data_IF_863680658456
#
_entry.id   IF_863680658456
#
_cell.length_a   1.000
_cell.length_b   1.000
_cell.length_c   1.000
_cell.angle_alpha   90.00
_cell.angle_beta   90.00
_cell.angle_gamma   90.00
#
_symmetry.space_group_name_H-M   'P 1'
#
loop_
_entity.id
_entity.type
_entity.pdbx_description
1 polymer ?
#
# COMPACT_ATOMS: atom_id res chain seq x y z
N UNK A 1 15.05 5.36 14.46
CA UNK A 1 15.51 3.92 13.67
C UNK A 1 15.14 4.31 12.04
N UNK A 2 16.85 4.28 11.36
CA UNK A 2 17.17 4.37 9.93
C UNK A 2 17.07 2.91 10.00
N UNK A 3 16.18 2.23 8.66
CA UNK A 3 15.84 1.49 8.20
C UNK A 3 17.19 0.50 7.58
N UNK A 4 17.58 -0.13 8.01
CA UNK A 4 18.82 -1.02 7.74
C UNK A 4 19.01 -1.69 6.11
N UNK A 5 18.56 -1.35 5.39
CA UNK A 5 18.23 -1.45 4.31
C UNK A 5 18.57 -0.94 3.30
N UNK A 6 19.36 -0.96 2.03
CA UNK A 6 19.61 -0.73 0.71
C UNK A 6 18.99 -0.60 -0.50
N UNK A 7 18.59 0.74 -0.95
CA UNK A 7 17.71 0.42 -1.70
C UNK A 7 18.79 0.22 -3.30
N UNK A 8 18.68 -0.18 -4.23
CA UNK A 8 19.42 -0.58 -5.40
C UNK A 8 18.81 0.61 -6.17
N UNK A 9 19.07 1.23 -7.47
CA UNK A 9 18.55 1.92 -8.45
C UNK A 9 18.85 1.16 -9.90
N UNK A 10 17.96 -0.08 -9.63
CA UNK A 10 17.07 -0.84 -10.74
C UNK A 10 16.60 0.19 -11.52
N UNK A 11 16.48 0.24 -12.87
CA UNK A 11 15.62 0.61 -13.94
C UNK A 11 14.37 0.55 -13.60
N UNK A 12 12.85 1.66 -13.95
CA UNK A 12 12.19 1.71 -13.40
C UNK A 12 10.75 0.21 -14.14
N UNK A 13 11.13 -0.64 -14.42
CA UNK A 13 10.00 -1.20 -14.75
C UNK A 13 9.56 -2.38 -14.34
N UNK A 14 10.15 -2.61 -12.71
CA UNK A 14 9.36 -3.49 -11.70
C UNK A 14 8.38 -2.55 -10.49
N UNK A 15 7.49 -1.92 -9.78
CA UNK A 15 6.89 -1.19 -9.38
C UNK A 15 6.87 -2.20 -7.40
N UNK A 16 8.06 -2.80 -7.34
CA UNK A 16 8.07 -3.54 -6.24
C UNK A 16 9.32 -2.80 -5.50
N UNK A 17 8.99 -2.64 -3.65
CA UNK A 17 10.21 -2.56 -2.85
C UNK A 17 11.18 -3.34 -2.62
N UNK A 18 12.19 -2.80 -3.22
CA UNK A 18 13.52 -4.22 -3.70
C UNK A 18 14.16 -3.29 -2.13
N UNK A 19 14.06 -4.33 -1.00
CA UNK A 19 14.78 -3.90 0.14
C UNK A 19 15.70 -5.14 0.37
N UNK A 20 16.76 -4.74 0.85
CA UNK A 20 17.86 -5.77 0.88
C UNK A 20 18.54 -5.31 2.19
N UNK A 21 18.81 -6.69 3.11
CA UNK A 21 19.58 -6.07 4.38
C UNK A 21 21.03 -5.91 4.26
N UNK A 22 20.98 -5.08 4.88
CA UNK A 22 22.46 -4.20 4.45
C UNK A 22 23.25 -5.00 5.84
N UNK A 23 22.75 -5.73 7.05
CA UNK A 23 23.30 -5.93 8.12
C UNK A 23 22.44 -7.01 8.63
N UNK A 24 23.01 -8.33 9.02
CA UNK A 24 22.18 -9.25 9.71
C UNK A 24 20.94 -8.31 10.91
N UNK A 25 19.75 -9.20 10.90
CA UNK A 25 19.18 -8.41 12.00
C UNK A 25 17.72 -9.49 12.58
N UNK A 26 17.33 -9.24 13.80
CA UNK A 26 16.28 -10.03 14.12
C UNK A 26 14.76 -9.08 13.95
N UNK A 27 14.38 -9.57 13.77
CA UNK A 27 12.28 -9.23 13.85
C UNK A 27 11.31 -9.79 13.89
N UNK A 28 10.62 -9.44 14.79
CA UNK A 28 9.92 -11.01 14.77
C UNK A 28 9.58 -11.94 15.10
N UNK A 29 11.07 -12.37 15.60
CA UNK A 29 11.68 -13.73 16.07
C UNK A 29 12.04 -14.29 15.21
N UNK A 30 12.20 -13.15 13.91
CA UNK A 30 13.00 -13.81 12.34
C UNK A 30 14.98 -13.11 12.88
N UNK A 31 15.32 -14.19 12.18
CA UNK A 31 16.86 -13.51 12.15
C UNK A 31 16.63 -13.39 10.48
N UNK A 32 17.23 -12.57 10.13
CA UNK A 32 16.98 -11.77 8.45
C UNK A 32 18.47 -11.60 8.14
N UNK A 33 19.28 -12.81 7.28
CA UNK A 33 20.68 -12.32 7.14
C UNK A 33 20.85 -11.53 6.29
N UNK A 34 22.42 -10.58 5.72
CA UNK A 34 22.11 -9.81 5.27
C UNK A 34 22.64 -10.53 3.69
N UNK A 35 21.83 -9.71 2.67
CA UNK A 35 21.87 -9.54 1.39
C UNK A 35 20.77 -10.56 0.69
N UNK A 36 19.25 -10.95 1.89
CA UNK A 36 18.39 -11.88 1.41
C UNK A 36 17.07 -10.68 0.78
N UNK A 37 17.31 -11.16 -0.69
CA UNK A 37 16.15 -9.88 -1.61
C UNK A 37 15.48 -10.80 -2.33
N UNK A 38 15.34 -12.12 -2.57
CA UNK A 38 14.08 -12.68 -3.43
C UNK A 38 13.42 -13.60 -2.39
N UNK A 39 13.69 -13.85 -1.47
CA UNK A 39 12.55 -14.58 -0.79
C UNK A 39 11.37 -13.45 0.23
N UNK A 40 11.97 -12.52 0.09
CA UNK A 40 11.70 -11.70 1.36
C UNK A 40 10.54 -10.92 0.78
N UNK A 41 11.38 -10.79 -0.95
CA UNK A 41 10.00 -9.63 -2.02
C UNK A 41 8.79 -10.16 -1.97
N UNK A 42 8.28 -11.76 -2.09
CA UNK A 42 7.29 -11.98 -2.37
C UNK A 42 6.29 -11.73 -0.88
N UNK A 43 6.89 -11.55 0.40
CA UNK A 43 6.65 -11.91 1.51
C UNK A 43 5.97 -10.50 1.81
N UNK A 44 6.97 -9.30 1.29
CA UNK A 44 6.63 -7.88 1.64
C UNK A 44 5.55 -7.21 0.65
N UNK A 45 5.42 -8.32 -0.50
CA UNK A 45 4.33 -7.65 -1.40
C UNK A 45 3.21 -8.37 -1.33
N UNK A 46 3.25 -9.46 -0.57
CA UNK A 46 1.90 -9.91 0.09
C UNK A 46 1.28 -9.34 1.31
N UNK A 47 2.34 -8.95 2.14
CA UNK A 47 2.19 -7.86 3.41
C UNK A 47 1.44 -6.46 2.92
N UNK A 48 1.79 -6.13 1.85
CA UNK A 48 1.00 -5.01 1.39
C UNK A 48 -0.41 -5.14 1.03
N UNK A 49 -0.64 -5.69 0.60
CA UNK A 49 -1.90 -6.36 -0.22
C UNK A 49 -2.62 -6.69 0.98
N UNK A 50 -1.95 -8.11 2.07
CA UNK A 50 -2.98 -8.49 3.16
C UNK A 50 -3.28 -7.37 4.72
N UNK A 51 -2.39 -5.99 4.43
CA UNK A 51 -2.47 -5.13 5.39
C UNK A 51 -4.02 -4.57 5.85
N UNK A 52 -4.02 -4.14 4.42
CA UNK A 52 -6.09 -3.96 3.97
C UNK A 52 -6.90 -4.95 4.45
N UNK A 53 -6.50 -5.97 4.60
CA UNK A 53 -7.76 -7.09 4.73
C UNK A 53 -7.44 -7.95 6.14
N UNK A 54 -6.62 -7.01 7.33
CA UNK A 54 -6.57 -7.77 8.29
C UNK A 54 -7.56 -6.66 9.24
N UNK A 55 -8.28 -7.65 9.95
CA UNK A 55 -9.59 -7.51 10.78
C UNK A 55 -9.46 -6.75 11.86
N UNK A 56 -7.90 -7.09 12.59
CA UNK A 56 -7.30 -6.09 13.60
C UNK A 56 -7.54 -4.38 13.28
N UNK A 57 -7.68 -4.04 12.15
CA UNK A 57 -7.09 -2.71 11.53
C UNK A 57 -8.95 -2.52 10.43
N UNK A 58 -8.97 -2.96 10.34
CA UNK A 58 -10.25 -3.29 9.26
C UNK A 58 -11.19 -3.79 9.55
N UNK A 59 -12.30 -3.83 10.41
CA UNK A 59 -13.56 -4.26 10.58
C UNK A 59 -13.98 -4.84 9.17
N UNK A 60 -14.46 -6.37 9.28
CA UNK A 60 -15.18 -6.43 7.66
C UNK A 60 -14.69 -5.77 6.27
N UNK A 61 -13.00 -6.52 6.16
CA UNK A 61 -12.46 -5.34 5.14
C UNK A 61 -13.08 -5.99 3.81
N UNK A 62 -13.66 -7.33 3.99
CA UNK A 62 -14.45 -7.44 2.38
C UNK A 62 -15.32 -6.41 1.79
N UNK A 63 -16.19 -5.85 2.72
CA UNK A 63 -17.36 -4.99 2.69
C UNK A 63 -16.59 -3.21 2.59
N UNK A 64 -17.47 -2.80 1.34
CA UNK A 64 -16.94 -1.31 0.86
C UNK A 64 -17.64 -0.44 1.41
N UNK A 65 -17.07 0.14 3.25
CA UNK A 65 -17.52 1.07 3.58
C UNK A 65 -16.34 2.64 3.69
N UNK A 66 -16.86 3.50 2.98
CA UNK A 66 -15.86 4.39 3.10
C UNK A 66 -15.59 5.18 4.22
N UNK A 67 -16.68 5.33 5.17
CA UNK A 67 -16.40 5.80 6.61
C UNK A 67 -15.42 5.68 7.38
N UNK A 68 -14.92 4.70 7.55
CA UNK A 68 -13.91 3.82 8.03
C UNK A 68 -12.36 4.82 7.72
N UNK A 69 -12.88 5.78 7.00
CA UNK A 69 -11.63 6.80 6.34
C UNK A 69 -11.93 7.86 7.53
N UNK A 70 -12.99 8.22 7.94
CA UNK A 70 -13.42 9.46 8.56
C UNK A 70 -12.49 9.50 10.13
N UNK A 71 -12.83 10.96 10.51
CA UNK A 71 -11.53 10.99 11.89
C UNK A 71 -10.60 11.09 11.71
N UNK A 72 -9.51 10.29 12.62
CA UNK A 72 -7.98 10.16 12.31
C UNK A 72 -7.37 9.81 11.48
N UNK A 73 -8.57 8.94 10.40
CA UNK A 73 -7.55 7.87 9.33
C UNK A 73 -7.20 6.59 10.12
N UNK A 74 -6.74 5.84 8.99
CA UNK A 74 -6.05 4.59 9.58
C UNK A 74 -5.19 5.11 10.40
N UNK A 75 -4.68 3.83 11.32
CA UNK A 75 -3.35 3.58 12.20
C UNK A 75 -2.16 4.03 10.95
N UNK A 76 -0.97 4.30 11.22
CA UNK A 76 0.12 4.50 10.56
C UNK A 76 0.35 2.99 10.21
N UNK A 77 1.04 3.12 9.01
CA UNK A 77 1.51 1.78 8.71
C UNK A 77 0.40 0.69 7.98
N UNK A 78 -0.98 0.95 8.61
CA UNK A 78 -1.51 -0.31 8.15
C UNK A 78 -2.43 -0.02 6.93
N UNK A 79 -2.58 1.09 6.21
CA UNK A 79 -3.17 1.31 5.05
C UNK A 79 -1.85 2.06 4.09
N UNK A 80 -1.51 1.14 2.70
CA UNK A 80 -0.50 1.52 2.14
C UNK A 80 -0.60 1.44 0.65
N UNK A 81 -1.58 1.71 0.14
CA UNK A 81 -1.81 1.35 -1.31
C UNK A 81 -0.88 1.76 -2.44
N UNK A 82 0.12 2.97 -1.95
CA UNK A 82 1.20 3.88 -2.67
C UNK A 82 2.60 3.53 -1.88
N UNK A 83 3.11 2.75 -0.94
CA UNK A 83 3.48 2.65 -0.47
C UNK A 83 3.65 3.77 0.58
N UNK A 84 4.88 4.02 1.65
CA UNK A 84 4.61 4.79 3.02
C UNK A 84 6.39 4.96 3.24
N UNK A 85 6.22 5.96 3.63
CA UNK A 85 8.03 7.14 4.08
C UNK A 85 8.12 7.35 2.98
N UNK A 86 10.23 7.35 2.98
CA UNK A 86 10.82 8.35 2.29
C UNK A 86 10.50 7.82 0.63
N UNK A 87 10.40 6.15 -0.07
CA UNK A 87 9.79 5.55 -1.39
C UNK A 87 8.39 5.37 -1.27
N UNK A 88 7.25 6.38 -0.77
CA UNK A 88 5.92 6.30 -1.52
C UNK A 88 6.11 6.80 -3.03
N UNK A 89 5.23 6.18 -3.68
CA UNK A 89 4.53 6.26 -5.44
C UNK A 89 4.89 7.52 -4.99
N UNK A 90 5.29 8.74 -6.24
CA UNK A 90 4.99 9.74 -6.47
C UNK A 90 3.89 10.28 -7.54
N UNK A 91 2.91 9.63 -7.94
CA UNK A 91 2.15 9.34 -8.85
C UNK A 91 0.72 9.23 -7.37
N UNK A 92 1.23 9.46 -5.76
CA UNK A 92 0.41 9.39 -5.20
C UNK A 92 -0.93 10.14 -5.24
N UNK A 93 -0.32 11.61 -5.05
CA UNK A 93 -1.10 12.38 -5.20
C UNK A 93 -2.22 12.80 -6.62
N UNK A 94 -1.15 12.63 -7.70
CA UNK A 94 -1.39 13.06 -8.74
C UNK A 94 -2.78 11.60 -9.03
N UNK A 95 -2.95 10.11 -8.61
CA UNK A 95 -3.66 9.45 -8.49
C UNK A 95 -5.09 9.74 -7.90
N UNK A 96 -4.76 10.15 -6.25
CA UNK A 96 -5.67 10.58 -6.02
C UNK A 96 -6.58 11.59 -6.30
N UNK A 97 -5.69 12.64 -7.24
CA UNK A 97 -6.84 13.71 -7.95
C UNK A 97 -7.33 13.34 -9.51
N UNK A 98 -7.18 12.35 -10.09
CA UNK A 98 -7.68 11.77 -11.01
C UNK A 98 -8.83 11.15 -10.50
N UNK A 99 -8.77 10.26 -9.67
CA UNK A 99 -9.87 9.43 -9.02
C UNK A 99 -11.28 10.43 -8.43
N UNK A 100 -10.49 11.05 -7.87
CA UNK A 100 -11.86 12.15 -7.18
C UNK A 100 -12.09 12.66 -8.19
N UNK A 101 -11.75 13.24 -9.25
CA UNK A 101 -11.76 13.87 -10.19
C UNK A 101 -13.20 13.26 -11.38
N UNK A 102 -12.83 12.02 -11.20
CA UNK A 102 -13.11 10.87 -11.94
C UNK A 102 -14.77 10.61 -11.54
N UNK A 103 -14.71 10.29 -10.01
CA UNK A 103 -15.78 10.27 -9.52
C UNK A 103 -16.87 11.39 -9.26
N UNK A 104 -16.39 12.61 -9.20
CA UNK A 104 -17.27 13.95 -9.86
C UNK A 104 -17.53 13.98 -10.63
N UNK A 105 -17.19 13.59 -11.79
CA UNK A 105 -17.65 13.47 -12.76
C UNK A 105 -19.04 12.46 -13.25
N UNK A 106 -18.48 10.81 -12.85
CA UNK A 106 -19.52 10.03 -12.84
C UNK A 106 -20.72 10.57 -12.13
N UNK A 107 -20.85 11.12 -10.37
CA UNK A 107 -21.83 10.96 -10.22
C UNK A 107 -22.62 12.74 -10.41
N UNK A 108 -22.13 13.77 -11.04
CA UNK A 108 -22.41 14.82 -11.17
C UNK A 108 -22.70 14.93 -12.90
N UNK A 109 -22.40 13.97 -14.01
CA UNK A 109 -22.62 14.24 -15.17
C UNK A 109 -23.34 13.00 -15.82
N UNK A 110 -22.98 11.89 -15.64
CA UNK A 110 -23.57 10.99 -16.13
C UNK A 110 -24.66 10.40 -15.37
N UNK A 111 -25.84 10.52 -16.02
CA UNK A 111 -27.28 9.47 -15.75
C UNK A 111 -27.08 8.11 -16.19
N UNK A 112 -26.73 7.72 -14.52
CA UNK A 112 -26.54 5.93 -14.70
C UNK A 112 -28.30 5.32 -15.05
N UNK A 113 -28.16 5.19 -16.05
CA UNK A 113 -29.92 4.46 -16.54
C UNK A 113 -29.62 3.28 -15.62
N UNK A 114 -30.01 2.84 -14.64
CA UNK A 114 -30.68 1.63 -14.35
C UNK A 114 -31.40 1.19 -15.21
N UNK A 115 -31.11 0.15 -16.24
CA UNK A 115 -32.11 -0.53 -17.04
C UNK A 115 -32.30 -1.95 -16.11
N UNK A 116 -33.39 -1.36 -15.53
CA UNK A 116 -33.75 -2.89 -14.19
C UNK A 116 -35.33 -3.31 -15.17
N UNK A 117 -35.14 -4.46 -15.59
CA UNK A 117 -35.60 -5.23 -16.64
C UNK A 117 -36.79 -6.06 -15.10
#
# INVERSE_FOLDING_TARGET
>A
MGCCTRDYDTPPTIATPFREAVKDFTFGGFTIPKGWKWKWKWKIFRAINATNMNSEYFPNPENFDPSRFEGNGCAPYTFVPFSVGPRTCPGKDCARFVILTFIHNLVTKVQVGSCIS
#
